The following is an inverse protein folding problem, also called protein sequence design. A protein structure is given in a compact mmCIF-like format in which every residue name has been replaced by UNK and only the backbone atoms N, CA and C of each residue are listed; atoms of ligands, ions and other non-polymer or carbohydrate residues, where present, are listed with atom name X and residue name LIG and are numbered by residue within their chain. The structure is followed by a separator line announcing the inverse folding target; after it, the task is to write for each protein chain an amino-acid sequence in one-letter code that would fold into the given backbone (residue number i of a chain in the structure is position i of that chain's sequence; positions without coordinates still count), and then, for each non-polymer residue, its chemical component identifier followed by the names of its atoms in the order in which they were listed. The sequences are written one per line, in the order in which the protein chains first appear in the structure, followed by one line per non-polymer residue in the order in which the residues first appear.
data_IF_085883555166
#
_entry.id   IF_085883555166
#
_cell.length_a   1.000
_cell.length_b   1.000
_cell.length_c   1.000
_cell.angle_alpha   90.00
_cell.angle_beta   90.00
_cell.angle_gamma   90.00
#
_symmetry.space_group_name_H-M   'P 1'
#
loop_
_entity.id
_entity.type
_entity.pdbx_description
1 polymer ?
#
# COMPACT_ATOMS: atom_id res chain seq x y z
N UNK A 1 -15.62 3.28 61.16
CA UNK A 1 -15.29 4.10 60.11
C UNK A 1 -14.56 2.76 59.10
N UNK A 2 -15.48 2.18 57.95
CA UNK A 2 -15.25 1.04 57.07
C UNK A 2 -14.47 1.89 56.52
N UNK A 3 -12.79 1.34 56.43
CA UNK A 3 -11.81 1.69 55.17
C UNK A 3 -13.13 1.04 54.02
N UNK A 4 -13.59 1.08 52.64
CA UNK A 4 -14.21 0.67 51.49
C UNK A 4 -12.63 0.38 50.76
N UNK A 5 -11.91 -0.88 50.79
CA UNK A 5 -10.44 -0.89 50.01
C UNK A 5 -11.33 -1.02 48.30
N UNK A 6 -10.91 0.19 48.08
CA UNK A 6 -11.01 0.68 46.42
C UNK A 6 -9.96 -0.90 45.54
N UNK A 7 -10.92 -1.37 45.03
CA UNK A 7 -10.08 -2.99 44.40
C UNK A 7 -9.62 -1.71 43.02
N UNK A 8 -8.47 -1.86 42.25
CA UNK A 8 -7.94 -1.17 41.68
C UNK A 8 -8.66 -1.96 40.20
N UNK A 9 -9.44 -1.47 39.56
CA UNK A 9 -10.49 -1.70 38.29
C UNK A 9 -9.53 -2.75 37.54
N UNK A 10 -9.60 -4.16 37.61
CA UNK A 10 -9.30 -4.60 36.67
C UNK A 10 -9.46 -4.17 35.57
N UNK A 11 -7.75 -4.18 34.61
CA UNK A 11 -8.12 -3.91 33.64
C UNK A 11 -8.95 -4.43 32.71
N UNK A 12 -9.64 -3.99 31.74
CA UNK A 12 -10.59 -4.85 30.72
C UNK A 12 -9.87 -5.68 29.95
N UNK A 13 -10.84 -7.02 29.69
CA UNK A 13 -9.86 -8.35 28.81
C UNK A 13 -9.77 -7.38 27.87
N UNK A 14 -8.66 -8.00 26.99
CA UNK A 14 -8.32 -7.99 26.01
C UNK A 14 -9.23 -8.52 24.40
N UNK A 15 -10.04 -9.46 25.01
CA UNK A 15 -10.92 -10.20 23.75
C UNK A 15 -12.15 -9.77 24.06
N UNK A 16 -12.79 -8.76 25.20
CA UNK A 16 -13.35 -8.06 25.35
C UNK A 16 -13.10 -6.74 24.41
N UNK A 17 -12.19 -6.20 24.65
CA UNK A 17 -11.65 -4.93 23.89
C UNK A 17 -11.50 -5.29 22.00
N UNK A 18 -10.95 -6.80 21.83
CA UNK A 18 -11.20 -7.06 20.62
C UNK A 18 -12.46 -7.21 19.98
N UNK A 19 -13.37 -7.52 20.58
CA UNK A 19 -15.17 -7.84 20.33
C UNK A 19 -15.71 -6.57 19.98
N UNK A 20 -15.38 -5.74 20.86
CA UNK A 20 -16.36 -4.58 20.80
C UNK A 20 -16.03 -3.68 20.07
N UNK A 21 -14.32 -3.56 19.80
CA UNK A 21 -13.88 -2.62 18.75
C UNK A 21 -13.83 -2.66 17.20
N UNK A 22 -13.32 -4.04 16.81
CA UNK A 22 -13.51 -4.55 16.02
C UNK A 22 -13.98 -5.52 15.39
N UNK A 23 -15.21 -5.99 16.20
CA UNK A 23 -16.21 -7.09 16.26
C UNK A 23 -15.84 -8.66 16.02
N UNK A 24 -14.87 -8.69 16.07
CA UNK A 24 -13.61 -10.15 16.17
C UNK A 24 -13.77 -10.89 17.37
N UNK A 25 -14.38 -11.89 17.53
CA UNK A 25 -14.92 -13.06 18.26
C UNK A 25 -13.26 -14.22 17.84
N UNK A 26 -12.43 -13.74 19.09
CA UNK A 26 -11.10 -14.62 19.08
C UNK A 26 -11.31 -15.71 19.97
N UNK A 27 -12.34 -16.22 20.08
CA UNK A 27 -12.38 -17.83 20.92
C UNK A 27 -13.07 -18.68 19.49
N UNK A 28 -13.33 -18.02 18.08
CA UNK A 28 -13.58 -18.53 16.74
C UNK A 28 -12.35 -19.38 16.69
N UNK A 29 -11.27 -18.97 17.10
CA UNK A 29 -9.77 -19.00 16.62
C UNK A 29 -9.58 -20.72 17.44
N UNK A 30 -9.45 -21.90 16.31
CA UNK A 30 -9.17 -23.11 16.44
C UNK A 30 -7.87 -23.83 16.64
N UNK A 31 -6.62 -22.78 16.43
CA UNK A 31 -5.14 -22.50 16.50
C UNK A 31 -5.04 -23.52 15.48
N UNK A 32 -5.38 -23.29 13.88
CA UNK A 32 -5.13 -24.33 12.89
C UNK A 32 -3.61 -23.88 12.44
N UNK A 33 -3.01 -22.71 12.51
CA UNK A 33 -1.69 -22.37 12.53
C UNK A 33 -1.53 -21.64 10.59
N UNK A 34 -1.90 -22.16 10.48
CA UNK A 34 -2.22 -21.47 8.74
C UNK A 34 -1.97 -19.53 8.51
N UNK A 35 -2.38 -18.59 9.99
CA UNK A 35 -1.90 -17.70 9.91
C UNK A 35 -0.33 -17.61 10.26
N UNK A 36 0.10 -18.45 10.52
CA UNK A 36 1.76 -18.26 11.13
C UNK A 36 2.46 -19.38 9.93
N UNK A 37 1.68 -20.10 9.14
CA UNK A 37 2.57 -20.44 7.99
C UNK A 37 2.59 -19.72 7.04
N UNK A 38 1.53 -18.65 6.72
CA UNK A 38 1.83 -17.71 5.70
C UNK A 38 2.42 -16.41 6.06
N UNK A 39 3.04 -16.32 7.08
CA UNK A 39 3.31 -14.68 7.44
C UNK A 39 4.87 -14.84 7.11
N UNK A 40 5.24 -13.90 6.49
CA UNK A 40 6.57 -13.39 5.57
C UNK A 40 7.53 -13.04 6.56
N UNK A 41 6.95 -12.36 8.04
CA UNK A 41 7.57 -12.69 9.23
C UNK A 41 7.64 -13.22 10.33
N UNK A 42 7.16 -14.43 10.28
CA UNK A 42 6.95 -15.17 11.94
C UNK A 42 8.17 -15.43 12.19
N UNK A 43 9.26 -15.52 11.65
CA UNK A 43 10.81 -15.98 12.19
C UNK A 43 11.50 -14.81 12.78
N UNK A 44 10.89 -13.42 12.16
CA UNK A 44 11.17 -12.35 13.16
C UNK A 44 10.48 -11.83 14.12
N UNK A 45 9.31 -12.49 14.93
CA UNK A 45 8.44 -12.26 15.73
C UNK A 45 8.83 -13.64 16.70
N UNK A 46 8.64 -12.75 17.93
CA UNK A 46 8.78 -13.06 19.16
C UNK A 46 7.38 -14.11 19.45
N UNK A 47 6.46 -13.75 19.16
CA UNK A 47 5.06 -14.79 19.58
C UNK A 47 4.80 -14.21 17.62
N UNK A 48 4.58 -16.24 17.21
CA UNK A 48 4.05 -16.23 16.02
C UNK A 48 2.78 -15.67 16.12
N UNK A 49 2.16 -15.37 14.90
CA UNK A 49 0.16 -14.88 14.98
C UNK A 49 -0.72 -15.85 15.43
N UNK A 50 -0.36 -16.75 15.59
CA UNK A 50 -1.47 -17.95 16.17
C UNK A 50 -1.09 -17.85 17.81
N UNK A 51 0.45 -17.59 17.91
CA UNK A 51 0.46 -17.39 19.67
C UNK A 51 0.22 -16.11 20.16
N UNK A 52 0.30 -15.12 19.00
CA UNK A 52 -0.79 -13.98 19.97
C UNK A 52 -2.48 -14.37 19.95
N UNK A 53 -2.91 -14.83 18.58
CA UNK A 53 -4.37 -15.50 18.74
C UNK A 53 -4.78 -16.15 20.44
N UNK A 54 -3.47 -16.95 20.98
CA UNK A 54 -3.76 -17.97 21.92
C UNK A 54 -3.66 -16.72 23.10
N UNK A 55 -2.84 -16.24 23.68
CA UNK A 55 -2.62 -15.30 24.61
C UNK A 55 -3.18 -13.90 24.77
N UNK A 56 -4.37 -13.42 23.64
CA UNK A 56 -5.89 -13.33 23.71
C UNK A 56 -6.97 -14.01 24.18
N UNK A 57 -6.96 -15.06 23.95
CA UNK A 57 -8.01 -16.27 24.36
C UNK A 57 -7.08 -16.53 26.02
N UNK A 58 -6.21 -16.40 26.10
CA UNK A 58 -5.98 -16.62 27.66
C UNK A 58 -5.83 -15.61 28.50
N UNK A 59 -6.76 -14.02 27.59
CA UNK A 59 -6.59 -13.23 28.37
C UNK A 59 -4.84 -12.47 29.14
N UNK A 60 -4.10 -13.25 28.22
CA UNK A 60 -2.16 -12.06 28.62
C UNK A 60 -1.97 -11.19 28.42
N UNK A 61 -1.88 -9.90 29.14
CA UNK A 61 -1.60 -8.66 28.88
C UNK A 61 -0.09 -8.94 28.50
N UNK A 62 0.52 -9.73 28.38
CA UNK A 62 1.79 -9.89 27.94
C UNK A 62 1.72 -9.57 26.56
N UNK A 63 0.79 -9.98 25.87
CA UNK A 63 0.67 -9.54 24.14
C UNK A 63 1.17 -7.94 23.98
N UNK A 64 0.53 -7.44 24.87
CA UNK A 64 0.92 -6.02 24.39
C UNK A 64 2.52 -5.58 24.42
N UNK A 65 3.13 -6.03 25.25
CA UNK A 65 4.81 -6.08 25.21
C UNK A 65 5.62 -6.90 23.83
N UNK A 66 4.82 -7.27 23.64
CA UNK A 66 5.46 -8.47 22.05
C UNK A 66 5.63 -7.41 21.03
N UNK A 67 6.50 -7.65 20.38
CA UNK A 67 7.90 -7.06 19.03
C UNK A 67 6.70 -7.73 17.98
N UNK A 68 6.23 -8.67 17.86
CA UNK A 68 5.11 -8.99 17.04
C UNK A 68 4.03 -8.05 16.24
N UNK A 69 3.28 -7.42 17.40
CA UNK A 69 2.23 -6.37 17.57
C UNK A 69 2.84 -5.54 16.46
N UNK A 70 4.13 -5.14 16.74
CA UNK A 70 4.54 -4.00 15.85
C UNK A 70 5.57 -4.17 14.48
N UNK A 71 6.18 -5.28 14.07
CA UNK A 71 6.71 -5.95 13.37
C UNK A 71 5.63 -6.91 12.11
N UNK A 72 4.12 -6.31 12.39
CA UNK A 72 3.70 -6.86 11.28
C UNK A 72 3.22 -5.69 10.50
N UNK A 73 3.76 -6.08 9.09
CA UNK A 73 3.88 -5.52 8.18
C UNK A 73 2.34 -4.76 7.58
N UNK A 74 1.01 -5.60 8.39
CA UNK A 74 -0.18 -5.21 7.66
C UNK A 74 -0.22 -6.14 6.10
N UNK A 75 0.43 -7.09 5.70
CA UNK A 75 -0.25 -7.61 4.54
C UNK A 75 -1.37 -8.38 4.84
N UNK A 76 -2.19 -8.30 5.48
CA UNK A 76 -3.38 -9.30 5.14
C UNK A 76 -3.12 -10.96 5.26
N UNK A 77 -2.09 -11.09 4.38
CA UNK A 77 -2.60 -12.69 4.10
C UNK A 77 -3.06 -13.50 5.43
N UNK A 78 -2.21 -13.30 7.14
CA UNK A 78 -3.06 -14.04 7.75
C UNK A 78 -4.68 -14.32 8.27
N UNK A 79 -5.21 -12.44 7.51
CA UNK A 79 -6.49 -12.63 7.65
C UNK A 79 -7.28 -13.07 6.36
N UNK A 80 -6.88 -12.95 5.23
CA UNK A 80 -7.39 -14.30 4.19
C UNK A 80 -7.35 -15.15 4.12
N UNK A 81 -5.74 -16.05 4.68
CA UNK A 81 -6.08 -17.71 4.82
C UNK A 81 -6.66 -17.76 6.31
N UNK A 82 -7.17 -16.94 6.96
CA UNK A 82 -8.28 -17.58 7.91
C UNK A 82 -9.38 -18.10 8.05
N UNK A 83 -9.49 -19.83 7.93
CA UNK A 83 -10.97 -20.39 7.90
C UNK A 83 -11.98 -19.93 8.69
N UNK A 84 -11.62 -19.08 10.20
CA UNK A 84 -12.57 -18.58 10.80
C UNK A 84 -12.82 -16.96 10.37
N UNK A 85 -12.67 -16.77 9.70
CA UNK A 85 -12.47 -15.30 9.08
C UNK A 85 -11.91 -13.89 10.00
N UNK A 86 -11.30 -14.24 10.67
CA UNK A 86 -10.95 -13.95 11.97
C UNK A 86 -9.88 -12.50 11.13
N UNK A 87 -9.95 -11.44 11.59
CA UNK A 87 -8.90 -10.27 10.90
C UNK A 87 -8.05 -10.28 11.56
N UNK A 88 -6.96 -10.93 11.61
CA UNK A 88 -5.18 -11.13 12.70
C UNK A 88 -4.80 -9.79 12.67
N UNK A 89 -4.70 -9.21 11.08
CA UNK A 89 -4.00 -8.06 11.08
C UNK A 89 -4.39 -6.82 12.05
N UNK A 90 -6.15 -6.87 11.81
CA UNK A 90 -6.93 -5.96 12.48
C UNK A 90 -6.61 -5.98 14.18
N UNK A 91 -6.38 -7.28 14.37
CA UNK A 91 -6.15 -7.27 15.87
C UNK A 91 -4.79 -7.09 16.18
N UNK A 92 -4.22 -7.14 15.16
CA UNK A 92 -2.48 -6.80 15.67
C UNK A 92 -2.27 -5.30 15.53
N UNK A 93 -3.36 -4.46 14.60
CA UNK A 93 -3.61 -3.05 14.71
C UNK A 93 -4.02 -2.43 15.72
N UNK A 94 -4.89 -3.13 16.28
CA UNK A 94 -6.22 -2.80 17.50
C UNK A 94 -4.95 -2.78 18.86
N UNK A 95 -3.73 -3.75 19.00
CA UNK A 95 -3.19 -4.01 20.11
C UNK A 95 -2.19 -3.20 20.00
N UNK A 96 -1.56 -2.42 18.99
CA UNK A 96 -0.29 -1.47 19.30
C UNK A 96 -1.62 -0.27 19.42
N UNK A 97 -2.35 -0.37 19.10
CA UNK A 97 -3.43 1.05 19.82
C UNK A 97 -3.78 0.85 21.57
N UNK A 98 -3.97 -0.29 21.89
CA UNK A 98 -4.05 -0.46 23.03
C UNK A 98 -2.52 -0.18 23.79
N UNK A 99 -1.70 -0.53 23.27
CA UNK A 99 -0.57 -0.15 24.44
C UNK A 99 -0.20 0.95 24.24
N UNK A 100 -0.30 1.80 23.64
CA UNK A 100 0.30 3.07 23.80
C UNK A 100 -0.99 3.62 24.35
N UNK A 101 -2.55 3.27 24.34
CA UNK A 101 -3.38 4.27 25.17
C UNK A 101 -3.22 3.34 26.41
N UNK A 102 -2.80 2.42 26.94
CA UNK A 102 -2.13 1.94 27.79
C UNK A 102 -1.08 2.10 28.69
N UNK A 103 0.01 2.90 28.19
CA UNK A 103 0.99 3.50 28.65
C UNK A 103 2.16 2.35 28.19
N UNK A 104 2.39 1.37 27.59
CA UNK A 104 2.98 0.24 27.61
C UNK A 104 3.80 0.74 26.21
N UNK A 105 4.84 0.97 26.92
CA UNK A 105 6.41 0.94 26.09
C UNK A 105 6.13 -0.10 24.49
N UNK A 106 6.83 0.79 23.55
CA UNK A 106 6.93 -0.28 22.02
C UNK A 106 8.60 -1.34 22.39
N UNK A 107 7.85 -2.39 22.09
CA UNK A 107 8.67 -3.22 22.00
C UNK A 107 9.92 -2.83 20.96
N UNK A 108 9.48 -2.32 20.17
CA UNK A 108 10.17 -1.79 18.96
C UNK A 108 9.89 -0.18 18.38
N UNK A 109 10.45 0.83 19.27
CA UNK A 109 10.18 2.13 19.48
C UNK A 109 10.58 2.66 17.77
N UNK A 110 11.20 2.24 17.25
CA UNK A 110 11.47 2.88 15.94
C UNK A 110 10.07 2.85 14.87
N UNK A 111 9.33 1.91 15.06
CA UNK A 111 8.29 2.20 13.95
C UNK A 111 7.07 2.61 14.96
N UNK A 112 6.99 2.82 16.22
CA UNK A 112 6.20 3.84 17.02
C UNK A 112 6.28 5.02 16.30
N UNK A 113 8.23 5.66 16.54
CA UNK A 113 7.84 6.83 16.07
C UNK A 113 7.84 7.49 14.97
N UNK A 114 8.25 6.52 14.25
CA UNK A 114 7.85 6.74 12.57
C UNK A 114 6.34 6.67 12.57
N UNK A 115 5.32 6.28 12.55
CA UNK A 115 4.40 6.07 12.99
C UNK A 115 3.23 7.34 13.14
N UNK A 116 3.71 8.06 14.53
CA UNK A 116 3.52 9.25 15.24
C UNK A 116 3.80 10.59 14.13
N UNK A 117 5.21 10.06 13.84
CA UNK A 117 5.84 11.33 12.99
C UNK A 117 4.98 11.25 11.96
N UNK A 118 4.36 10.43 11.08
CA UNK A 118 3.93 10.30 9.71
C UNK A 118 2.58 11.00 10.31
N UNK A 119 2.02 10.81 10.84
CA UNK A 119 0.25 11.36 11.36
C UNK A 119 0.44 12.73 11.85
N UNK A 120 1.52 12.97 12.47
CA UNK A 120 1.91 14.75 12.65
C UNK A 120 2.12 15.46 11.04
N UNK A 121 2.75 14.87 10.24
CA UNK A 121 2.88 15.42 9.54
C UNK A 121 1.50 15.50 8.14
N UNK A 122 0.78 14.43 8.70
CA UNK A 122 -0.25 14.61 7.50
C UNK A 122 -1.18 15.23 8.69
N UNK A 123 -1.17 15.44 9.72
CA UNK A 123 -2.54 16.61 10.60
C UNK A 123 -2.43 17.89 10.03
N UNK A 124 -0.96 18.45 9.76
CA UNK A 124 -0.62 19.79 9.40
C UNK A 124 -0.59 20.00 8.24
N UNK A 125 -0.02 19.18 6.97
CA UNK A 125 0.08 19.23 5.49
C UNK A 125 -0.93 18.76 4.94
N UNK A 126 -1.48 17.80 5.49
CA UNK A 126 -2.56 17.03 4.33
C UNK A 126 -1.73 16.24 3.62
N UNK A 127 -0.66 15.96 3.31
CA UNK A 127 0.11 15.14 2.60
C UNK A 127 1.95 14.95 3.00
N UNK A 128 2.16 14.11 2.69
CA UNK A 128 3.62 13.88 3.06
C UNK A 128 4.65 14.37 2.14
N UNK A 129 5.25 15.29 2.81
CA UNK A 129 6.53 15.70 2.10
C UNK A 129 7.53 14.57 2.45
N UNK A 130 7.74 13.39 1.62
CA UNK A 130 8.65 12.37 1.88
C UNK A 130 10.11 13.07 2.50
N UNK A 131 11.02 13.65 1.60
CA UNK A 131 12.28 13.98 1.76
C UNK A 131 12.28 14.87 3.20
N UNK A 132 11.64 15.58 3.64
CA UNK A 132 11.45 15.85 4.87
C UNK A 132 11.48 15.48 5.78
N UNK A 133 10.17 14.40 5.87
CA UNK A 133 9.50 13.52 6.54
C UNK A 133 11.04 12.54 7.29
N UNK A 134 11.49 11.75 6.40
CA UNK A 134 13.00 11.05 6.35
C UNK A 134 13.76 11.63 7.05
N UNK A 135 14.26 12.81 6.79
CA UNK A 135 15.47 13.89 7.39
C UNK A 135 14.57 13.88 8.83
N UNK A 136 13.55 14.66 9.22
CA UNK A 136 13.13 14.47 10.19
C UNK A 136 13.04 13.10 11.82
N UNK A 137 12.35 12.57 10.69
CA UNK A 137 12.53 10.58 11.36
C UNK A 137 13.87 10.61 12.20
N UNK A 138 15.41 10.34 10.77
CA UNK A 138 16.52 10.49 10.81
C UNK A 138 16.44 10.90 11.89
N UNK A 139 16.87 12.35 12.12
CA UNK A 139 17.41 13.27 12.75
C UNK A 139 17.21 12.72 14.44
N UNK A 140 15.84 12.79 14.64
CA UNK A 140 15.04 11.92 15.51
C UNK A 140 15.51 10.75 16.35
N UNK A 141 15.80 9.84 15.31
CA UNK A 141 16.60 8.68 15.90
C UNK A 141 18.16 8.82 16.19
N UNK A 142 18.49 9.87 16.00
CA UNK A 142 19.92 10.30 16.22
C UNK A 142 20.99 9.84 15.52
N UNK A 143 20.51 9.06 13.68
CA UNK A 143 21.23 8.58 13.33
C UNK A 143 20.95 9.18 11.56
N UNK A 144 21.46 10.39 11.40
CA UNK A 144 21.18 11.30 10.24
C UNK A 144 21.45 10.79 9.33
N UNK A 145 23.08 10.38 8.99
CA UNK A 145 23.80 9.97 8.05
C UNK A 145 23.02 8.32 7.52
N UNK A 146 22.60 7.70 8.45
CA UNK A 146 21.59 6.35 7.53
C UNK A 146 21.53 6.67 6.48
N UNK A 147 22.04 5.48 5.81
CA UNK A 147 20.98 5.21 3.71
C UNK A 147 21.19 6.43 3.59
N UNK A 148 22.58 7.27 3.28
CA UNK A 148 22.81 8.08 2.72
C UNK A 148 23.74 7.58 1.23
N UNK A 149 23.61 6.60 1.17
CA UNK A 149 23.62 5.88 -0.05
C UNK A 149 22.99 6.25 -1.06
N UNK A 150 21.80 5.66 -0.14
CA UNK A 150 20.20 5.53 -0.96
C UNK A 150 20.24 6.97 -1.43
N UNK A 151 19.98 7.87 -0.51
CA UNK A 151 19.61 9.23 -0.48
C UNK A 151 20.60 10.03 -1.63
N UNK A 152 21.88 9.41 -1.91
CA UNK A 152 22.55 10.40 -3.54
C UNK A 152 21.90 8.95 -4.23
N UNK A 153 21.66 8.14 -4.19
CA UNK A 153 21.12 7.60 -5.53
C UNK A 153 19.93 8.06 -6.13
N UNK A 154 19.39 8.58 -5.23
CA UNK A 154 17.36 8.96 -5.60
C UNK A 154 18.28 9.84 -5.98
N UNK A 155 18.63 10.91 -5.58
CA UNK A 155 19.46 12.43 -6.09
C UNK A 155 19.96 12.12 -7.72
N UNK A 156 20.66 10.93 -7.72
CA UNK A 156 21.32 10.82 -9.37
C UNK A 156 19.99 10.99 -9.76
N UNK A 157 19.35 10.04 -9.96
CA UNK A 157 17.97 9.91 -10.51
C UNK A 157 16.71 10.93 -10.44
N UNK A 158 17.01 11.66 -9.86
CA UNK A 158 16.20 12.98 -9.79
C UNK A 158 15.00 12.32 -9.04
N UNK A 159 14.58 11.68 -7.84
CA UNK A 159 13.24 11.45 -7.47
C UNK A 159 13.41 12.09 -6.20
N UNK A 160 14.35 12.76 -5.75
CA UNK A 160 14.19 13.77 -4.74
C UNK A 160 13.75 14.85 -5.32
N UNK A 161 12.14 15.59 -4.71
CA UNK A 161 11.38 16.41 -5.02
C UNK A 161 11.16 17.19 -3.34
N UNK A 162 11.96 18.51 -3.10
CA UNK A 162 11.34 19.10 -1.68
C UNK A 162 10.16 20.09 -2.37
N UNK A 163 8.78 19.04 -2.03
CA UNK A 163 7.20 19.84 -2.28
C UNK A 163 6.73 19.66 -1.24
N UNK A 164 6.64 21.05 -0.43
CA UNK A 164 5.94 21.60 0.92
C UNK A 164 4.49 21.71 -0.15
N UNK A 165 3.24 20.45 -0.03
CA UNK A 165 2.68 20.76 -0.41
C UNK A 165 1.42 21.12 0.74
N UNK A 166 0.46 21.80 0.90
CA UNK A 166 -0.50 22.18 2.20
C UNK A 166 -1.52 21.35 1.14
N UNK A 167 -2.51 20.55 1.61
CA UNK A 167 -3.79 20.20 1.28
C UNK A 167 -4.54 20.65 1.74
N UNK A 168 -5.37 21.17 1.48
CA UNK A 168 -6.98 21.83 2.13
C UNK A 168 -7.79 21.45 1.35
N UNK A 169 -8.89 20.55 2.18
CA UNK A 169 -10.26 19.80 1.53
C UNK A 169 -11.08 21.51 1.34
N UNK A 170 -11.13 21.47 -0.06
CA UNK A 170 -12.25 22.93 -0.41
C UNK A 170 -13.67 22.55 0.33
N UNK A 171 -13.59 23.61 0.74
CA UNK A 171 -15.02 24.03 1.77
C UNK A 171 -15.77 24.20 0.86
N UNK A 172 -15.96 25.05 -0.55
CA UNK A 172 -17.14 25.23 -1.47
C UNK A 172 -16.43 24.35 -2.60
N UNK A 173 -17.38 23.15 -3.64
CA UNK A 173 -16.83 23.13 -4.79
C UNK A 173 -17.99 22.73 -5.93
N UNK A 174 -17.99 22.78 -6.98
CA UNK A 174 -19.22 22.35 -7.57
C UNK A 174 -18.98 21.48 -8.38
N UNK A 175 -20.00 20.90 -8.86
CA UNK A 175 -19.92 19.71 -9.53
C UNK A 175 -19.43 19.83 -11.13
N UNK A 176 -18.28 19.01 -10.74
CA UNK A 176 -17.33 18.95 -12.59
C UNK A 176 -18.47 18.70 -13.81
N UNK A 177 -18.40 19.72 -14.83
CA UNK A 177 -19.12 19.63 -15.83
C UNK A 177 -18.67 18.54 -16.98
N UNK A 178 -19.91 17.86 -17.37
CA UNK A 178 -19.28 16.36 -17.93
C UNK A 178 -18.99 15.73 -17.01
N UNK A 179 -19.02 15.24 -15.65
CA UNK A 179 -18.12 14.25 -15.08
C UNK A 179 -18.21 12.91 -15.37
N UNK A 180 -19.52 12.86 -16.28
CA UNK A 180 -20.05 11.26 -16.41
C UNK A 180 -19.13 10.80 -17.93
N UNK A 181 -18.58 9.48 -17.02
CA UNK A 181 -17.44 9.15 -17.73
C UNK A 181 -15.59 9.12 -17.62
N UNK A 182 -15.72 9.98 -16.66
CA UNK A 182 -14.42 10.69 -16.26
C UNK A 182 -13.77 10.29 -14.95
N UNK A 183 -12.77 9.54 -14.89
CA UNK A 183 -12.64 8.91 -13.76
C UNK A 183 -11.46 9.80 -12.68
N UNK A 184 -11.80 9.95 -11.50
CA UNK A 184 -11.16 10.79 -10.16
C UNK A 184 -9.96 10.15 -10.43
N UNK A 185 -8.42 10.64 -9.98
CA UNK A 185 -7.38 10.17 -10.19
C UNK A 185 -6.96 10.91 -9.34
N UNK A 186 -6.65 9.36 -8.28
CA UNK A 186 -5.76 9.46 -6.29
C UNK A 186 -4.30 9.15 -6.71
N UNK A 187 -3.12 10.13 -7.10
CA UNK A 187 -1.82 9.61 -7.21
C UNK A 187 -1.38 9.04 -6.03
N UNK A 188 -1.69 9.35 -5.38
CA UNK A 188 -1.00 9.11 -3.68
C UNK A 188 0.28 10.11 -3.68
N UNK A 189 0.90 10.11 -2.24
CA UNK A 189 2.14 10.68 -2.13
C UNK A 189 3.04 10.38 -2.76
N UNK A 190 3.78 9.19 -2.85
CA UNK A 190 5.00 8.87 -3.44
C UNK A 190 4.93 9.06 -5.27
N UNK A 191 3.64 8.56 -5.83
CA UNK A 191 3.65 9.61 -7.29
C UNK A 191 3.55 10.39 -7.88
N UNK A 192 3.29 11.47 -6.46
CA UNK A 192 3.17 12.91 -6.54
C UNK A 192 4.65 13.56 -6.32
N UNK A 193 5.92 12.55 -5.47
CA UNK A 193 6.94 12.87 -5.52
C UNK A 193 7.98 12.21 -5.75
N UNK A 194 8.35 11.02 -5.26
CA UNK A 194 9.55 10.23 -5.35
C UNK A 194 9.24 9.34 -6.11
N UNK A 195 7.88 9.07 -6.98
CA UNK A 195 7.86 8.05 -7.73
C UNK A 195 7.17 9.02 -8.98
N UNK A 196 7.62 9.84 -9.62
CA UNK A 196 6.65 10.87 -10.39
C UNK A 196 7.00 10.39 -11.85
N UNK A 197 7.83 9.29 -12.22
CA UNK A 197 7.76 8.40 -13.08
C UNK A 197 6.32 7.82 -13.40
N UNK A 198 6.52 6.96 -12.46
CA UNK A 198 4.66 6.28 -12.60
C UNK A 198 3.52 7.04 -12.27
N UNK A 199 3.61 8.47 -12.25
CA UNK A 199 2.13 8.97 -12.51
C UNK A 199 2.58 9.59 -14.27
N UNK A 200 3.68 10.01 -14.10
CA UNK A 200 3.44 10.31 -15.97
C UNK A 200 3.29 9.16 -16.42
N UNK A 201 3.81 7.82 -16.59
CA UNK A 201 3.38 6.77 -17.51
C UNK A 201 1.74 6.19 -17.17
N UNK A 202 1.39 6.18 -16.30
CA UNK A 202 0.08 6.15 -15.96
C UNK A 202 -0.61 7.29 -16.47
N UNK A 203 -0.40 8.63 -17.11
CA UNK A 203 -1.11 9.73 -17.56
C UNK A 203 -1.33 9.29 -18.98
N UNK A 204 -0.02 8.90 -19.44
CA UNK A 204 0.37 8.57 -20.98
C UNK A 204 -0.21 7.40 -21.16
N UNK A 205 -0.68 6.25 -20.42
CA UNK A 205 -1.33 5.06 -20.77
C UNK A 205 -2.67 5.53 -21.03
N UNK A 206 -3.28 6.43 -19.87
CA UNK A 206 -4.04 6.80 -19.83
C UNK A 206 -5.35 7.20 -21.49
N UNK A 207 -4.20 8.96 -21.58
CA UNK A 207 -4.20 9.02 -22.59
C UNK A 207 -4.18 8.45 -23.83
N UNK A 208 -3.84 7.81 -24.20
CA UNK A 208 -3.53 6.07 -25.15
C UNK A 208 -5.11 5.55 -25.37
N UNK A 209 -5.49 5.32 -24.11
CA UNK A 209 -6.65 4.70 -24.03
C UNK A 209 -7.99 5.26 -23.96
N UNK A 210 -8.00 6.59 -24.20
CA UNK A 210 -8.82 7.26 -24.05
C UNK A 210 -9.61 7.62 -22.59
N UNK A 211 -8.84 7.28 -21.36
CA UNK A 211 -9.38 7.34 -20.63
C UNK A 211 -9.39 8.65 -19.46
N UNK A 212 -10.36 9.71 -19.23
CA UNK A 212 -10.07 10.88 -19.10
C UNK A 212 -10.10 11.13 -17.16
N UNK A 213 -8.93 11.41 -16.85
CA UNK A 213 -8.50 11.67 -15.40
C UNK A 213 -7.98 12.55 -15.11
N UNK A 214 -9.03 12.89 -13.81
CA UNK A 214 -9.08 14.16 -13.34
C UNK A 214 -8.76 13.77 -11.80
N UNK A 215 -7.45 14.77 -11.50
CA UNK A 215 -7.22 14.67 -10.09
C UNK A 215 -8.25 15.45 -8.73
N UNK A 216 -8.51 14.84 -7.70
CA UNK A 216 -9.69 15.99 -7.18
C UNK A 216 -8.87 16.78 -6.08
N UNK A 217 -9.18 17.75 -6.36
CA UNK A 217 -8.04 19.39 -5.72
C UNK A 217 -8.07 18.96 -4.30
N UNK A 218 -7.64 19.28 -3.45
CA UNK A 218 -7.22 19.19 -1.97
C UNK A 218 -6.97 17.49 -1.27
N UNK A 219 -6.92 16.79 -2.21
CA UNK A 219 -6.79 15.50 -2.09
C UNK A 219 -5.72 15.16 -0.53
N UNK A 220 -5.73 14.45 0.42
CA UNK A 220 -4.97 13.92 1.52
C UNK A 220 -4.63 12.60 1.45
N UNK A 221 -3.35 12.51 2.01
CA UNK A 221 -3.00 11.13 2.32
C UNK A 221 -3.66 10.16 2.55
N UNK A 222 -3.75 9.00 2.03
CA UNK A 222 -4.40 8.08 2.57
C UNK A 222 -4.34 7.46 4.10
N UNK A 223 -3.21 7.82 4.32
CA UNK A 223 -2.82 7.42 5.81
C UNK A 223 -1.99 6.16 6.06
N UNK A 224 -1.51 5.43 4.69
CA UNK A 224 -0.73 4.24 4.17
C UNK A 224 -0.66 3.19 5.61
N UNK A 225 0.37 2.66 5.50
CA UNK A 225 -0.09 1.71 7.32
C UNK A 225 0.11 2.43 8.31
N UNK A 226 0.59 3.80 8.76
CA UNK A 226 0.51 4.63 9.73
C UNK A 226 -0.75 4.64 10.51
N UNK A 227 -1.63 5.32 9.71
CA UNK A 227 -3.01 5.68 10.12
C UNK A 227 -4.00 4.77 11.22
N UNK A 228 -4.39 3.27 10.40
CA UNK A 228 -4.69 2.16 11.25
C UNK A 228 -4.08 2.10 12.18
N UNK A 229 -2.74 2.17 11.74
CA UNK A 229 -1.62 1.25 13.43
C UNK A 229 -1.26 2.11 14.70
N UNK A 230 -2.28 3.23 14.42
CA UNK A 230 -2.30 4.83 14.98
C UNK A 230 -3.48 5.03 15.44
N UNK A 231 -4.73 5.53 14.81
CA UNK A 231 -6.20 5.78 15.30
C UNK A 231 -6.86 5.34 13.82
N UNK A 232 -7.69 3.89 14.60
CA UNK A 232 -8.58 3.58 13.63
C UNK A 232 -9.71 4.52 12.94
N UNK A 233 -10.11 5.24 13.75
CA UNK A 233 -11.09 6.52 12.69
C UNK A 233 -10.23 7.29 11.95
N UNK A 234 -9.10 7.74 12.32
CA UNK A 234 -8.37 8.59 10.94
C UNK A 234 -7.82 7.67 9.75
N UNK A 235 -8.02 5.84 10.19
CA UNK A 235 -7.89 5.19 9.17
C UNK A 235 -8.80 5.50 7.91
N UNK A 236 -10.12 5.81 8.39
CA UNK A 236 -11.39 5.95 7.63
C UNK A 236 -11.35 7.18 7.19
N UNK A 237 -11.24 8.29 8.19
CA UNK A 237 -11.24 9.69 8.01
C UNK A 237 -10.50 10.43 6.54
N UNK A 238 -9.24 9.64 6.34
CA UNK A 238 -8.61 10.32 5.38
C UNK A 238 -8.79 10.16 4.39
N UNK A 239 -9.04 8.81 3.96
CA UNK A 239 -9.48 8.62 2.49
C UNK A 239 -11.36 9.17 2.46
N UNK A 240 -11.92 8.88 3.17
CA UNK A 240 -13.33 9.11 3.06
C UNK A 240 -13.45 10.97 2.71
N UNK A 241 -12.54 11.33 3.72
CA UNK A 241 -11.96 13.19 2.78
C UNK A 241 -12.32 13.50 1.65
N UNK A 242 -11.62 12.56 1.28
CA UNK A 242 -10.92 12.79 -0.79
C UNK A 242 -12.08 12.36 -1.31
N UNK A 243 -12.28 10.48 -0.89
CA UNK A 243 -14.04 10.26 -1.22
C UNK A 243 -15.24 11.49 -1.80
N UNK A 244 -14.98 11.86 -0.57
CA UNK A 244 -16.16 13.18 -0.21
C UNK A 244 -16.25 14.19 -1.29
N UNK A 245 -14.76 14.80 -2.00
CA UNK A 245 -14.50 15.67 -2.20
C UNK A 245 -14.77 15.40 -4.05
N UNK A 246 -14.13 13.99 -4.21
CA UNK A 246 -14.73 12.98 -5.68
C UNK A 246 -16.27 13.28 -5.59
N UNK A 247 -17.41 12.96 -4.94
CA UNK A 247 -18.74 12.86 -4.80
C UNK A 247 -18.97 13.86 -4.89
N UNK A 248 -18.78 15.12 -4.26
CA UNK A 248 -19.15 16.34 -4.65
C UNK A 248 -18.93 16.97 -6.03
N UNK A 249 -17.80 16.75 -6.64
CA UNK A 249 -17.50 17.00 -8.43
C UNK A 249 -18.68 15.90 -9.20
N UNK A 250 -19.33 15.47 -8.22
CA UNK A 250 -20.38 14.61 -9.30
C UNK A 250 -19.52 13.13 -10.35
N UNK A 251 -18.49 12.82 -9.47
CA UNK A 251 -18.03 11.51 -9.92
C UNK A 251 -17.95 10.40 -9.41
N UNK A 252 -17.79 9.51 -10.24
CA UNK A 252 -18.62 8.38 -8.81
C UNK A 252 -17.37 6.88 -9.12
N UNK A 253 -16.50 7.24 -9.61
CA UNK A 253 -15.38 6.06 -9.48
C UNK A 253 -13.74 6.67 -9.48
N UNK A 254 -13.11 6.39 -8.60
CA UNK A 254 -11.94 7.00 -8.20
C UNK A 254 -10.82 5.71 -8.83
N UNK A 255 -9.74 5.90 -9.17
CA UNK A 255 -8.73 5.45 -9.36
C UNK A 255 -7.37 5.48 -8.48
N UNK A 256 -6.54 4.67 -8.45
CA UNK A 256 -5.57 4.77 -7.58
C UNK A 256 -4.06 3.90 -8.51
N UNK A 257 -3.14 4.57 -8.62
CA UNK A 257 -2.01 3.49 -9.20
C UNK A 257 -0.77 2.60 -8.03
N UNK A 258 -1.48 3.22 -6.58
CA UNK A 258 -1.18 2.48 -5.79
C UNK A 258 -1.77 1.24 -4.68
N UNK A 259 -1.08 0.35 -4.48
CA UNK A 259 -1.87 -0.72 -4.09
C UNK A 259 -2.09 -0.37 -2.56
N UNK A 260 -1.05 0.63 -1.76
CA UNK A 260 -1.38 0.47 -0.39
C UNK A 260 -2.65 1.48 -0.64
N UNK A 261 -2.73 2.48 -1.34
CA UNK A 261 -3.80 3.86 -1.52
C UNK A 261 -5.31 3.02 -2.03
N UNK A 262 -4.88 2.19 -2.69
CA UNK A 262 -6.18 1.57 -2.82
C UNK A 262 -6.68 1.04 -2.05
N UNK A 263 -5.70 0.11 -1.06
CA UNK A 263 -6.82 -0.61 -0.35
C UNK A 263 -6.90 -0.09 0.96
N UNK A 264 -6.19 1.50 1.09
CA UNK A 264 -6.67 2.56 1.92
C UNK A 264 -8.71 2.75 1.72
N UNK A 265 -8.23 3.52 0.46
CA UNK A 265 -9.90 3.81 -0.22
C UNK A 265 -10.76 2.74 -0.31
N UNK A 266 -10.31 1.93 -0.71
CA UNK A 266 -11.33 0.45 -0.60
C UNK A 266 -11.51 0.23 0.76
N UNK A 267 -10.80 0.15 1.55
CA UNK A 267 -11.15 0.25 2.73
C UNK A 267 -12.09 0.79 3.69
N UNK A 268 -11.91 2.18 3.66
CA UNK A 268 -12.88 3.05 3.77
C UNK A 268 -14.02 3.26 3.16
N UNK A 269 -14.14 2.29 1.38
CA UNK A 269 -15.30 2.10 0.71
C UNK A 269 -16.28 1.23 2.07
N UNK A 270 -15.78 0.28 2.26
CA UNK A 270 -16.53 -0.91 3.18
C UNK A 270 -16.94 -0.66 4.25
N UNK A 271 -15.80 -0.20 4.78
CA UNK A 271 -15.80 -0.02 6.33
C UNK A 271 -15.84 1.18 7.03
N UNK A 272 -15.54 2.39 6.41
CA UNK A 272 -15.81 4.02 6.70
C UNK A 272 -17.08 4.48 6.83
N UNK A 273 -17.85 3.59 6.24
CA UNK A 273 -19.82 3.83 5.87
C UNK A 273 -20.49 3.28 7.31
N UNK A 274 -19.32 2.34 8.00
CA UNK A 274 -19.99 2.01 9.42
C UNK A 274 -19.36 2.73 10.21
N UNK A 275 -18.55 3.58 10.25
CA UNK A 275 -17.62 4.49 11.28
C UNK A 275 -18.58 5.90 11.49
N UNK A 276 -19.62 6.21 12.13
CA UNK A 276 -20.55 6.98 12.32
C UNK A 276 -19.71 8.20 12.87
N UNK A 277 -18.43 8.51 13.46
CA UNK A 277 -17.01 9.16 14.34
C UNK A 277 -16.26 9.74 13.00
N UNK A 278 -16.22 8.95 12.01
CA UNK A 278 -15.48 9.45 11.21
C UNK A 278 -16.29 10.34 10.00
N UNK A 279 -17.66 9.58 9.65
CA UNK A 279 -18.44 10.40 8.52
C UNK A 279 -18.59 11.53 9.51
N UNK A 280 -18.63 11.59 10.51
CA UNK A 280 -19.23 13.16 11.40
C UNK A 280 -18.03 14.12 11.22
N UNK A 281 -16.72 13.87 11.27
CA UNK A 281 -15.65 14.25 11.36
C UNK A 281 -15.54 14.80 9.22
N UNK A 282 -15.66 14.25 8.47
CA UNK A 282 -15.53 14.21 7.21
C UNK A 282 -16.43 15.20 6.87
N UNK A 283 -17.83 15.17 7.29
CA UNK A 283 -19.06 16.01 7.02
C UNK A 283 -18.37 17.37 7.22
N UNK A 284 -17.88 17.55 9.07
CA UNK A 284 -16.95 18.79 9.78
C UNK A 284 -16.16 19.39 8.40
N UNK A 285 -15.19 19.09 8.45
CA UNK A 285 -14.08 19.09 7.15
C UNK A 285 -14.53 19.47 6.03
N UNK A 286 -15.41 18.90 5.39
CA UNK A 286 -15.55 18.45 3.76
C UNK A 286 -17.13 19.86 3.30
N UNK A 287 -17.77 20.03 4.90
CA UNK A 287 -19.22 20.95 4.35
C UNK A 287 -20.04 19.50 3.56
N UNK A 288 -20.06 18.37 3.72
CA UNK A 288 -20.57 17.24 2.97
C UNK A 288 -21.09 16.13 3.64
N UNK A 289 -21.76 15.41 3.74
CA UNK A 289 -22.16 14.44 4.40
C UNK A 289 -22.51 13.25 3.18
N UNK A 290 -20.73 12.65 3.06
CA UNK A 290 -20.26 11.40 1.91
C UNK A 290 -21.85 10.16 2.41
N UNK A 291 -21.87 10.29 1.30
CA UNK A 291 -23.43 9.20 0.50
C UNK A 291 -22.81 8.06 0.56
N UNK A 292 -21.30 7.57 -0.29
CA UNK A 292 -21.08 6.22 0.04
C UNK A 292 -21.17 5.75 -2.20
N UNK A 293 -21.07 6.97 -2.81
CA UNK A 293 -21.05 7.01 -4.34
C UNK A 293 -20.11 6.74 -5.04
N UNK A 294 -19.10 6.63 -4.54
CA UNK A 294 -17.84 6.78 -4.84
C UNK A 294 -16.95 5.33 -5.32
N UNK A 295 -16.88 4.32 -6.14
CA UNK A 295 -16.52 2.94 -5.90
C UNK A 295 -15.05 2.97 -6.28
N UNK A 296 -13.96 2.26 -5.81
CA UNK A 296 -12.41 2.51 -5.77
C UNK A 296 -12.33 1.26 -6.86
N UNK A 297 -11.35 2.56 -7.53
CA UNK A 297 -10.84 0.83 -8.29
C UNK A 297 -8.70 0.84 -8.17
N UNK A 298 -8.09 -0.08 -8.36
CA UNK A 298 -6.76 -0.19 -8.85
C UNK A 298 -6.70 0.75 -10.54
N UNK A 299 -5.47 0.81 -10.60
CA UNK A 299 -5.26 1.87 -12.41
C UNK A 299 -5.49 0.21 -13.51
N UNK A 300 -4.87 -0.48 -12.89
CA UNK A 300 -5.13 -1.19 -13.82
C UNK A 300 -6.41 -2.33 -13.97
N UNK A 301 -7.20 -2.19 -13.13
CA UNK A 301 -9.04 -2.50 -13.08
C UNK A 301 -9.14 -1.88 -14.20
N UNK A 302 -8.85 -0.33 -13.86
CA UNK A 302 -9.53 0.64 -14.53
C UNK A 302 -9.18 0.76 -16.04
N UNK A 303 -7.83 0.45 -16.44
CA UNK A 303 -7.76 0.00 -17.73
C UNK A 303 -8.58 -0.95 -18.14
N UNK A 304 -8.57 -2.34 -17.51
CA UNK A 304 -9.76 -3.31 -18.44
C UNK A 304 -10.82 -3.22 -18.33
N UNK A 305 -10.98 -2.49 -17.54
CA UNK A 305 -12.60 -2.11 -17.47
C UNK A 305 -13.28 -0.88 -19.07
N UNK A 306 -11.90 -0.06 -18.78
CA UNK A 306 -12.20 0.93 -20.15
C UNK A 306 -12.00 0.02 -21.66
N UNK A 307 -11.16 -0.93 -22.09
CA UNK A 307 -10.87 -1.33 -22.71
C UNK A 307 -10.40 -3.06 -22.68
N UNK A 308 -11.31 -3.97 -23.60
CA UNK A 308 -10.79 -5.18 -23.72
C UNK A 308 -9.39 -5.28 -23.97
N UNK A 309 -8.78 -6.72 -24.05
CA UNK A 309 -7.41 -7.27 -24.46
C UNK A 309 -7.52 -6.59 -25.84
N UNK A 310 -8.22 -7.25 -26.73
CA UNK A 310 -8.11 -7.01 -28.38
C UNK A 310 -8.20 -5.31 -28.43
N UNK A 311 -8.94 -4.34 -28.05
CA UNK A 311 -8.48 -2.75 -28.11
C UNK A 311 -7.32 -2.25 -27.87
N UNK A 312 -6.93 -3.33 -26.65
CA UNK A 312 -5.54 -2.83 -26.07
C UNK A 312 -4.17 -3.14 -27.13
N UNK A 313 -4.44 -4.65 -27.42
CA UNK A 313 -3.94 -4.73 -28.41
C UNK A 313 -3.39 -3.70 -29.85
N UNK A 314 -4.48 -3.64 -30.08
CA UNK A 314 -5.18 -2.26 -31.46
C UNK A 314 -4.19 -1.16 -31.22
N UNK A 315 -3.70 -0.80 -30.16
CA UNK A 315 -2.86 0.10 -29.52
C UNK A 315 -2.18 0.25 -29.52
N UNK A 316 -1.59 -1.09 -29.67
CA UNK A 316 0.21 -1.54 -29.80
C UNK A 316 0.58 -1.33 -31.03
N UNK A 317 1.90 -0.72 -30.76
CA UNK A 317 2.90 -0.43 -32.15
C UNK A 317 4.28 -1.11 -31.71
N UNK A 318 4.91 -1.71 -30.34
CA UNK A 318 5.95 -2.10 -30.31
C UNK A 318 5.33 -3.64 -29.84
N UNK A 319 4.51 -4.53 -30.21
CA UNK A 319 4.89 -5.41 -28.95
C UNK A 319 5.70 -6.31 -28.39
N UNK A 320 5.96 -6.61 -26.84
CA UNK A 320 6.42 -6.55 -26.19
C UNK A 320 6.84 -7.85 -26.19
N UNK A 321 7.07 -8.48 -27.60
CA UNK A 321 7.23 -10.06 -27.51
C UNK A 321 9.11 -10.36 -27.51
N UNK A 322 9.18 -11.99 -26.93
CA UNK A 322 10.44 -12.65 -26.18
C UNK A 322 10.70 -11.55 -25.06
N UNK A 323 9.80 -10.44 -23.89
CA UNK A 323 10.01 -10.43 -22.84
C UNK A 323 9.02 -11.16 -22.07
N UNK A 324 10.03 -12.35 -21.10
CA UNK A 324 9.29 -12.78 -19.86
C UNK A 324 9.34 -11.96 -18.73
N UNK A 325 8.13 -12.10 -18.26
CA UNK A 325 7.95 -11.02 -17.17
C UNK A 325 7.30 -11.74 -15.71
N UNK A 326 7.51 -11.22 -14.65
CA UNK A 326 6.72 -11.84 -13.61
C UNK A 326 5.96 -10.66 -13.22
N UNK A 327 4.63 -10.94 -12.69
CA UNK A 327 3.43 -10.43 -12.36
C UNK A 327 3.71 -10.03 -10.86
N UNK A 328 4.19 -8.81 -10.49
CA UNK A 328 4.41 -8.91 -8.89
C UNK A 328 2.92 -7.58 -8.66
N UNK A 329 2.07 -8.34 -7.93
CA UNK A 329 1.44 -7.30 -7.53
C UNK A 329 1.14 -7.03 -6.09
N UNK A 330 2.15 -7.88 -5.21
CA UNK A 330 1.98 -7.19 -3.71
C UNK A 330 0.98 -7.49 -3.21
N UNK A 331 0.51 -7.38 -1.68
CA UNK A 331 -0.24 -7.71 -0.76
C UNK A 331 -1.27 -7.02 -0.82
N UNK A 332 -1.47 -5.68 -0.76
CA UNK A 332 -2.51 -4.73 -0.75
C UNK A 332 -4.01 -4.98 -1.71
N UNK A 333 -3.22 -5.16 -3.03
CA UNK A 333 -3.96 -5.19 -4.15
C UNK A 333 -5.03 -6.15 -4.05
N UNK A 334 -5.32 -7.38 -3.67
CA UNK A 334 -5.89 -7.85 -3.51
C UNK A 334 -6.88 -8.77 -2.22
N UNK A 335 -5.82 -8.10 -0.95
CA UNK A 335 -6.14 -8.53 0.22
C UNK A 335 -6.58 -7.57 1.00
N UNK A 336 -7.52 -7.53 2.11
CA UNK A 336 -8.44 -8.87 2.52
C UNK A 336 -9.56 -8.67 1.27
N UNK A 337 -9.89 -9.85 0.76
CA UNK A 337 -10.46 -10.18 -0.54
C UNK A 337 -11.98 -9.48 -0.10
N UNK A 338 -12.62 -9.05 1.21
CA UNK A 338 -13.59 -9.22 1.80
C UNK A 338 -14.00 -7.88 0.93
N UNK A 339 -12.87 -6.64 1.50
CA UNK A 339 -12.84 -5.46 0.83
C UNK A 339 -12.54 -5.33 -0.57
N UNK A 340 -11.52 -6.01 -1.43
CA UNK A 340 -10.90 -5.83 -2.74
C UNK A 340 -12.15 -6.32 -3.54
N UNK A 341 -12.61 -7.27 -3.16
CA UNK A 341 -13.58 -8.17 -3.95
C UNK A 341 -12.80 -8.83 -4.86
N UNK A 342 -11.75 -9.24 -4.55
CA UNK A 342 -10.68 -10.03 -5.13
C UNK A 342 -11.27 -11.71 -5.49
N UNK A 343 -11.34 -11.95 -6.67
CA UNK A 343 -11.98 -13.45 -6.60
C UNK A 343 -10.97 -14.56 -6.65
N UNK A 344 -9.42 -14.44 -6.56
CA UNK A 344 -8.44 -14.99 -6.53
C UNK A 344 -7.31 -14.34 -5.38
N UNK A 345 -7.94 -14.05 -4.55
CA UNK A 345 -6.61 -13.60 -3.22
C UNK A 345 -4.92 -13.72 -3.55
N UNK A 346 -5.03 -14.45 -3.71
CA UNK A 346 -3.47 -15.76 -3.75
C UNK A 346 -3.09 -15.56 -4.95
N UNK A 347 -3.55 -15.57 -6.44
CA UNK A 347 -3.18 -16.04 -7.91
C UNK A 347 -4.41 -14.68 -8.77
N UNK A 348 -3.94 -13.64 -8.38
CA UNK A 348 -4.55 -12.56 -9.51
C UNK A 348 -3.69 -12.67 -10.76
N UNK A 349 -4.47 -12.30 -11.85
CA UNK A 349 -4.37 -11.94 -13.60
C UNK A 349 -4.29 -10.95 -13.90
N UNK A 350 -5.45 -10.03 -13.30
CA UNK A 350 -5.58 -8.90 -14.52
C UNK A 350 -4.49 -8.07 -15.14
N UNK A 351 -2.72 -7.74 -14.45
CA UNK A 351 -1.60 -7.33 -15.01
C UNK A 351 -1.12 -8.27 -15.89
N UNK A 352 -1.03 -9.51 -15.59
CA UNK A 352 -1.01 -10.91 -16.59
C UNK A 352 -1.15 -10.38 -17.74
N UNK A 353 -2.85 -10.32 -17.90
CA UNK A 353 -3.52 -10.26 -19.02
C UNK A 353 -3.25 -8.73 -20.13
N UNK A 354 -3.20 -7.58 -18.86
CA UNK A 354 -2.63 -6.38 -19.25
C UNK A 354 -1.45 -6.76 -20.38
N UNK A 355 -0.41 -7.19 -19.53
CA UNK A 355 1.00 -7.18 -19.89
C UNK A 355 0.55 -8.60 -21.37
N UNK A 356 0.45 -9.36 -21.53
CA UNK A 356 -0.43 -10.52 -22.72
C UNK A 356 -0.81 -9.53 -23.84
N UNK A 357 -1.59 -8.91 -23.53
CA UNK A 357 -2.29 -8.03 -24.38
C UNK A 357 -1.39 -6.67 -25.48
N UNK A 358 -0.21 -6.70 -24.19
CA UNK A 358 1.06 -5.73 -24.93
C UNK A 358 2.01 -6.83 -25.69
N UNK A 359 1.85 -8.02 -25.93
CA UNK A 359 2.66 -9.37 -26.48
C UNK A 359 3.72 -9.64 -25.52
N UNK A 360 3.60 -9.48 -24.51
CA UNK A 360 4.88 -10.23 -23.05
C UNK A 360 4.20 -11.61 -22.78
N UNK A 361 5.12 -12.26 -22.77
CA UNK A 361 5.01 -13.41 -21.91
C UNK A 361 5.23 -13.49 -20.32
N UNK A 362 4.13 -13.83 -19.51
CA UNK A 362 3.72 -13.73 -18.31
C UNK A 362 4.25 -15.17 -17.78
N UNK A 363 5.39 -15.17 -16.57
CA UNK A 363 5.65 -16.48 -16.41
C UNK A 363 4.58 -17.08 -14.92
N UNK A 364 4.68 -18.40 -14.83
CA UNK A 364 3.84 -18.84 -13.78
C UNK A 364 4.64 -18.56 -12.29
N UNK A 365 4.30 -18.25 -11.46
CA UNK A 365 5.54 -18.19 -10.23
C UNK A 365 4.49 -17.72 -8.83
N UNK A 366 5.27 -18.40 -7.70
CA UNK A 366 4.09 -18.21 -6.43
C UNK A 366 4.49 -17.14 -5.71
N UNK A 367 5.44 -15.85 -5.97
CA UNK A 367 5.37 -14.79 -4.95
C UNK A 367 4.42 -13.56 -5.86
N UNK A 368 3.38 -13.58 -6.71
CA UNK A 368 2.77 -12.96 -7.40
C UNK A 368 2.50 -11.51 -6.17
N UNK A 369 1.87 -12.03 -4.43
CA UNK A 369 1.22 -12.02 -3.89
C UNK A 369 1.72 -11.71 -2.41
N UNK A 370 3.26 -11.85 -2.17
CA UNK A 370 3.88 -11.94 -1.01
C UNK A 370 4.50 -10.43 -0.63
N UNK A 371 4.66 -10.44 -0.06
CA UNK A 371 4.75 -8.96 0.66
C UNK A 371 6.48 -8.31 0.76
N UNK A 372 6.84 -7.11 0.38
CA UNK A 372 8.13 -7.24 0.09
C UNK A 372 8.57 -6.25 1.03
N UNK A 373 7.79 -5.99 1.93
CA UNK A 373 8.08 -5.63 2.98
C UNK A 373 8.62 -3.85 3.20
N UNK A 374 7.31 -3.10 2.15
CA UNK A 374 7.31 -1.82 2.18
C UNK A 374 6.89 -0.79 3.43
N UNK A 375 6.27 -1.36 4.14
CA UNK A 375 6.19 -0.69 5.37
C UNK A 375 7.42 -0.65 6.30
N UNK A 376 8.33 -1.60 6.45
CA UNK A 376 9.24 -1.49 6.62
C UNK A 376 10.73 -1.42 6.63
N UNK A 377 10.47 -0.79 5.19
CA UNK A 377 11.78 0.06 4.94
C UNK A 377 12.46 0.91 5.05
N UNK A 378 12.09 1.81 6.10
CA UNK A 378 12.55 2.93 6.76
C UNK A 378 13.02 2.30 8.31
N UNK A 379 12.31 1.92 9.15
CA UNK A 379 12.19 1.27 10.28
C UNK A 379 12.90 -0.30 10.39
N UNK A 380 13.17 -1.19 9.95
CA UNK A 380 13.60 -2.05 9.60
C UNK A 380 14.11 -2.30 8.64
N UNK A 381 15.18 -2.09 8.27
CA UNK A 381 15.42 -2.22 6.44
C UNK A 381 15.53 -3.58 6.46
N UNK A 382 16.50 -4.08 7.06
CA UNK A 382 17.12 -5.53 7.20
C UNK A 382 16.19 -6.59 6.78
N UNK A 383 14.93 -6.73 7.50
CA UNK A 383 13.93 -7.08 7.11
C UNK A 383 13.38 -6.91 5.89
N UNK A 384 13.10 -5.96 5.61
CA UNK A 384 12.64 -5.20 3.99
C UNK A 384 13.60 -5.92 3.02
N UNK A 385 14.90 -6.13 3.48
CA UNK A 385 15.38 -6.31 2.29
C UNK A 385 15.58 -7.87 1.74
N UNK A 386 15.57 -8.59 3.31
CA UNK A 386 15.72 -10.42 2.85
C UNK A 386 13.85 -10.46 2.22
N UNK A 387 13.18 -9.61 2.73
CA UNK A 387 11.58 -10.03 1.84
C UNK A 387 11.77 -9.87 0.85
N UNK A 388 12.41 -8.95 0.06
CA UNK A 388 12.12 -8.09 -1.20
C UNK A 388 13.39 -9.36 -1.64
N UNK A 389 14.59 -9.76 -1.38
CA UNK A 389 15.13 -10.89 -1.85
C UNK A 389 14.71 -11.74 -2.36
N UNK A 390 14.16 -12.32 -1.28
CA UNK A 390 13.26 -13.72 -1.37
C UNK A 390 12.39 -13.17 -2.94
N UNK A 391 11.29 -12.69 -3.58
CA UNK A 391 10.52 -12.34 -4.52
C UNK A 391 11.42 -11.81 -5.54
N UNK A 392 12.61 -11.59 -5.66
CA UNK A 392 13.29 -11.45 -6.81
C UNK A 392 14.34 -12.63 -7.11
N UNK A 393 14.66 -13.17 -6.25
CA UNK A 393 14.89 -14.89 -6.37
C UNK A 393 14.17 -16.19 -7.22
N UNK A 394 13.16 -15.83 -6.72
CA UNK A 394 11.90 -16.86 -7.38
C UNK A 394 11.62 -15.89 -8.51
N UNK A 395 11.26 -14.96 -9.08
CA UNK A 395 10.88 -14.73 -9.47
C UNK A 395 12.06 -14.99 -10.88
N UNK A 396 13.47 -14.81 -10.57
CA UNK A 396 14.66 -14.93 -11.41
C UNK A 396 14.68 -16.77 -11.73
N UNK A 397 14.15 -17.83 -10.93
CA UNK A 397 14.52 -18.88 -10.67
C UNK A 397 12.66 -19.43 -11.61
N UNK A 398 12.06 -18.61 -11.37
CA UNK A 398 10.74 -19.35 -12.42
C UNK A 398 10.94 -18.48 -13.93
N UNK A 399 12.67 -18.17 -14.44
CA UNK A 399 12.66 -17.58 -15.65
C UNK A 399 12.43 -16.16 -16.19
N UNK A 400 11.87 -15.39 -15.36
CA UNK A 400 11.54 -14.42 -15.73
C UNK A 400 13.07 -13.06 -15.86
N UNK A 401 12.65 -12.43 -17.54
CA UNK A 401 13.62 -11.37 -17.77
C UNK A 401 13.82 -10.16 -16.74
N UNK A 402 12.17 -9.65 -16.13
CA UNK A 402 11.91 -8.78 -15.43
C UNK A 402 10.97 -8.94 -14.45
N UNK A 403 10.73 -7.52 -13.45
CA UNK A 403 9.01 -8.07 -12.91
C UNK A 403 8.62 -6.95 -12.74
N UNK A 404 7.39 -7.23 -13.14
CA UNK A 404 6.49 -5.93 -13.12
C UNK A 404 5.74 -5.46 -11.98
N UNK A 405 5.80 -4.42 -11.74
CA UNK A 405 5.02 -3.76 -10.19
C UNK A 405 3.55 -2.61 -10.68
N UNK A 406 2.67 -2.82 -9.72
CA UNK A 406 1.54 -2.22 -10.15
C UNK A 406 1.40 -1.09 -8.52
N UNK A 407 2.91 -0.90 -7.87
CA UNK A 407 2.66 0.00 -6.53
C UNK A 407 4.31 0.45 -6.40
N UNK A 408 3.95 1.76 -6.32
CA UNK A 408 5.13 2.46 -5.82
C UNK A 408 6.66 2.56 -4.81
N UNK A 409 5.56 1.62 -3.63
CA UNK A 409 6.18 1.15 -2.77
C UNK A 409 6.81 -0.01 -2.71
N UNK A 410 6.29 -1.11 -3.58
CA UNK A 410 6.84 -2.02 -4.08
C UNK A 410 8.10 -1.92 -5.04
N UNK A 411 7.71 -1.02 -6.51
CA UNK A 411 8.84 -0.99 -7.24
C UNK A 411 10.23 -0.06 -6.17
N UNK A 412 10.01 0.32 -5.48
CA UNK A 412 11.06 1.18 -4.65
C UNK A 412 11.64 0.19 -4.19
N UNK A 413 11.02 -1.17 -3.65
CA UNK A 413 12.00 -1.89 -2.65
C UNK A 413 12.66 -2.89 -3.45
N UNK A 414 11.85 -3.34 -4.58
CA UNK A 414 12.82 -4.66 -5.54
C UNK A 414 13.51 -3.92 -6.56
N UNK A 415 13.77 -2.60 -6.84
CA UNK A 415 14.60 -1.94 -7.85
C UNK A 415 15.48 -1.08 -6.94
N UNK A 416 15.24 -0.36 -6.21
CA UNK A 416 16.44 0.89 -5.72
C UNK A 416 17.29 -0.10 -4.71
N UNK A 417 16.63 -1.54 -4.14
CA UNK A 417 17.51 -1.94 -3.12
C UNK A 417 18.14 -2.98 -3.37
N UNK A 418 17.29 -3.50 -4.56
CA UNK A 418 19.00 -4.65 -5.07
C UNK A 418 20.34 -4.58 -4.77
N UNK A 419 20.94 -2.93 -4.98
CA UNK A 419 22.07 -2.91 -4.79
C UNK A 419 22.76 -2.87 -3.00
N UNK A 420 21.86 -3.24 -2.82
CA UNK A 420 22.01 -3.75 -0.98
C UNK A 420 21.44 -4.98 -0.49
N UNK A 421 21.32 -6.13 -1.49
CA UNK A 421 21.09 -7.47 -1.49
C UNK A 421 22.25 -8.46 -2.37
N UNK A 422 22.40 -9.28 -1.19
CA UNK A 422 23.29 -9.90 -1.88
C UNK A 422 22.71 -11.59 -2.74
N UNK A 423 22.37 -10.76 -3.64
CA UNK A 423 21.71 -11.92 -5.02
C UNK A 423 22.57 -12.22 -6.22
N UNK A 424 23.96 -11.52 -6.21
CA UNK A 424 24.71 -11.88 -7.15
C UNK A 424 24.28 -11.59 -8.68
N UNK A 425 23.50 -11.09 -8.67
CA UNK A 425 22.51 -10.56 -9.90
C UNK A 425 21.43 -8.83 -9.73
N UNK A 426 21.50 -8.64 -10.64
CA UNK A 426 20.29 -7.44 -10.92
C UNK A 426 19.27 -7.93 -11.89
N UNK A 427 17.99 -7.74 -11.66
CA UNK A 427 16.84 -8.03 -12.13
C UNK A 427 16.13 -6.35 -12.55
N UNK A 428 15.80 -6.02 -14.15
CA UNK A 428 15.02 -4.88 -14.18
C UNK A 428 13.66 -4.73 -13.26
N UNK A 429 13.17 -4.05 -12.80
CA UNK A 429 11.96 -3.86 -12.15
C UNK A 429 11.27 -2.69 -12.77
N UNK A 430 10.13 -2.81 -13.54
CA UNK A 430 9.12 -1.82 -13.89
C UNK A 430 7.73 -1.88 -13.61
N UNK A 431 6.87 -0.27 -13.45
CA UNK A 431 5.83 -0.29 -13.45
C UNK A 431 4.98 -1.42 -14.43
N UNK A 432 3.71 -1.67 -14.40
CA UNK A 432 3.42 -2.09 -15.77
C UNK A 432 3.10 -1.17 -16.55
N UNK A 433 2.98 0.29 -16.59
CA UNK A 433 2.35 1.52 -16.89
C UNK A 433 3.98 1.80 -17.89
N UNK A 434 5.28 1.68 -17.36
CA UNK A 434 6.45 2.04 -17.92
C UNK A 434 6.12 1.25 -19.42
N UNK A 435 6.09 -0.61 -19.04
CA UNK A 435 5.57 -0.86 -20.66
C UNK A 435 4.52 -0.82 -21.26
N UNK A 436 3.36 -0.52 -20.73
CA UNK A 436 2.24 0.08 -21.67
C UNK A 436 2.79 1.38 -22.53
N UNK A 437 3.63 2.43 -22.05
CA UNK A 437 3.62 3.32 -22.49
C UNK A 437 4.65 3.09 -23.73
N UNK A 438 5.48 2.29 -23.91
CA UNK A 438 6.76 1.37 -24.62
C UNK A 438 5.85 0.73 -25.87
N UNK A 439 4.72 -0.38 -25.66
CA UNK A 439 4.53 -1.04 -25.82
C UNK A 439 3.21 0.20 -27.25
N UNK A 440 3.00 1.02 -26.92
CA UNK A 440 1.94 1.58 -27.67
C UNK A 440 2.56 2.87 -28.36
N UNK A 441 4.30 2.86 -28.36
CA UNK A 441 5.00 3.18 -29.07
C UNK A 441 5.55 4.53 -28.81
N UNK A 442 5.30 4.88 -27.36
CA UNK A 442 5.85 6.42 -26.98
C UNK A 442 7.13 6.51 -27.34
N UNK A 443 7.67 7.88 -27.19
CA UNK A 443 9.14 7.84 -27.34
C UNK A 443 9.81 7.21 -26.00
N UNK A 444 11.29 7.08 -25.97
CA UNK A 444 11.97 6.27 -24.82
C UNK A 444 11.82 6.65 -23.23
N UNK A 445 11.79 8.53 -23.59
CA UNK A 445 11.78 9.81 -22.38
C UNK A 445 10.45 9.88 -21.83
N UNK A 446 9.40 9.24 -22.42
CA UNK A 446 8.04 9.03 -22.00
C UNK A 446 8.04 7.65 -21.08
N UNK A 447 8.87 6.95 -21.37
CA UNK A 447 8.86 5.69 -20.59
C UNK A 447 9.50 5.58 -19.43
N UNK A 448 10.14 6.93 -19.08
CA UNK A 448 11.20 7.26 -18.02
C UNK A 448 11.62 6.61 -17.64
N UNK A 449 12.65 5.70 -18.33
CA UNK A 449 13.29 4.27 -17.79
C UNK A 449 14.66 4.75 -16.98
N UNK A 450 15.16 5.95 -17.28
CA UNK A 450 16.23 6.57 -16.50
C UNK A 450 15.97 7.04 -15.21
N UNK A 451 15.12 6.89 -14.74
CA UNK A 451 14.50 6.62 -13.01
C UNK A 451 14.66 5.33 -12.63
N UNK A 452 14.51 4.42 -13.03
CA UNK A 452 14.68 2.73 -12.36
C UNK A 452 16.18 2.94 -12.27
N UNK A 453 16.62 2.47 -11.10
CA UNK A 453 17.91 1.93 -10.17
C UNK A 453 18.65 1.14 -10.98
N UNK A 454 18.19 -0.39 -11.34
CA UNK A 454 18.25 -1.00 -12.14
C UNK A 454 18.32 -0.59 -13.31
N UNK A 455 19.15 -0.31 -14.61
CA UNK A 455 19.45 0.13 -15.62
C UNK A 455 18.52 -1.16 -16.58
N UNK A 456 17.27 -0.66 -17.24
CA UNK A 456 16.31 -1.72 -18.27
C UNK A 456 16.78 -1.63 -19.35
N UNK A 457 17.67 -0.46 -19.60
CA UNK A 457 18.05 -0.33 -21.24
C UNK A 457 18.55 -2.18 -22.04
N UNK A 458 19.80 -2.30 -21.75
CA UNK A 458 20.55 -3.45 -21.97
C UNK A 458 19.36 -4.62 -22.10
N UNK A 459 18.75 -4.58 -21.34
CA UNK A 459 17.38 -6.10 -21.58
C UNK A 459 17.01 -5.84 -22.62
N UNK A 460 15.88 -4.64 -22.73
CA UNK A 460 15.53 -4.06 -23.90
C UNK A 460 15.20 -4.07 -24.80
N UNK A 461 17.21 -3.91 -25.36
CA UNK A 461 18.02 -3.71 -26.15
C UNK A 461 17.95 -5.20 -26.98
N UNK A 462 18.32 -6.44 -25.90
CA UNK A 462 18.98 -7.45 -26.17
C UNK A 462 17.39 -8.37 -26.87
N UNK A 463 16.57 -7.88 -26.73
CA UNK A 463 14.96 -7.67 -26.63
C UNK A 463 14.77 -7.36 -27.85
N UNK A 464 15.05 -6.05 -28.28
CA UNK A 464 15.14 -5.56 -29.81
C UNK A 464 13.50 -5.03 -29.61
N UNK A 465 13.08 -4.23 -28.29
CA UNK A 465 12.18 -3.75 -28.39
C UNK A 465 11.91 -1.94 -28.63
N UNK A 466 13.12 -1.70 -28.72
CA UNK A 466 13.81 -0.36 -29.16
C UNK A 466 14.77 -0.22 -30.15
#
# INVERSE_FOLDING_TARGET
MVMTATHPTRAEPLSTVVLDKIGQNIFSCYQCVKCTSGCPLAEQFDLAPNQVMRSLQLNDPSVLQSKAIWLCAGCQTCASRCPQDINVTGVMDLLRIEARQRGIPSAVPDIQQFNWLFMQFIKYLGRLPELVFILSYKLLRGKPFSDMGMGLRMLKKGKLRILLHFARTPKKLRPLPGAAGKVAYFPGCAAASTASEYDQTVRNTADVLNIELVEPPGWVCCGSSCAHATDSTQAHVLPLRTMSTIERMGMTTVTSPCSNCFSRLKMAEQEGMHDPRALAQVAAVTGHEYQGSVNVQHFVDTIMDHATPEKISAKVKRPLTDLKVACYYGCLITRPARATGAYNPEYPMQMDHLLQSLGAETVDWSYKTDCCGGSLSVTQTDVALNMSQKVLENARLCGADAVITMCPMCHMNLDARQAYMETGFDLPVFHATQLSTLAFGLELDKCCFNKNFVDPLPLLQAKKLF
#
